data_IF_448930872939
#
_entry.id   IF_448930872939
#
_cell.length_a   1.000
_cell.length_b   1.000
_cell.length_c   1.000
_cell.angle_alpha   90.00
_cell.angle_beta   90.00
_cell.angle_gamma   90.00
#
_symmetry.space_group_name_H-M   'P 1'
#
loop_
_entity.id
_entity.type
_entity.pdbx_description
1 polymer ?
#
# COMPACT_ATOMS: atom_id res chain seq x y z
N UNK A 1 22.47 -5.90 10.77
CA UNK A 1 21.57 -4.62 11.13
C UNK A 1 21.84 -3.88 9.38
N UNK A 2 20.86 -3.93 8.77
CA UNK A 2 20.99 -3.74 7.34
C UNK A 2 21.46 -1.98 7.26
N UNK A 3 21.64 -1.31 6.43
CA UNK A 3 21.83 0.13 5.99
C UNK A 3 20.75 0.86 6.28
N UNK A 4 19.60 0.05 5.96
CA UNK A 4 17.85 0.65 5.66
C UNK A 4 17.63 0.66 7.04
N UNK A 5 18.10 -0.45 8.40
CA UNK A 5 17.56 -0.09 9.19
C UNK A 5 18.10 1.03 10.48
N UNK A 6 19.22 0.71 10.14
CA UNK A 6 20.09 2.28 10.98
C UNK A 6 19.51 3.58 10.55
N UNK A 7 18.61 3.88 9.68
CA UNK A 7 18.33 5.14 9.31
C UNK A 7 16.96 5.35 10.19
N UNK A 8 15.56 4.27 10.07
CA UNK A 8 14.42 4.17 10.81
C UNK A 8 14.30 4.92 12.16
N UNK A 9 15.55 4.98 12.82
CA UNK A 9 15.66 5.10 14.61
C UNK A 9 16.18 7.04 14.42
N UNK A 10 16.66 7.43 13.80
CA UNK A 10 16.97 8.86 13.94
C UNK A 10 16.06 10.07 13.68
N UNK A 11 15.33 10.09 14.37
CA UNK A 11 14.88 12.04 14.58
C UNK A 11 13.99 12.80 13.79
N UNK A 12 12.93 12.95 13.14
CA UNK A 12 11.80 12.64 13.46
C UNK A 12 10.84 12.21 14.01
N UNK A 13 9.72 12.23 15.10
CA UNK A 13 8.81 11.42 15.61
C UNK A 13 7.35 12.13 14.57
N UNK A 14 7.82 11.61 13.00
CA UNK A 14 7.06 11.39 11.81
C UNK A 14 5.85 10.39 12.06
N UNK A 15 4.71 11.31 12.28
CA UNK A 15 3.44 10.36 12.68
C UNK A 15 3.25 9.39 11.68
N UNK A 16 3.58 8.53 11.89
CA UNK A 16 2.92 7.24 11.09
C UNK A 16 1.71 7.67 10.53
N UNK A 17 1.65 7.07 9.12
CA UNK A 17 0.22 7.22 8.59
C UNK A 17 -0.78 6.46 9.03
N UNK A 18 -1.62 7.20 10.11
CA UNK A 18 -2.73 6.28 11.06
C UNK A 18 -3.62 6.28 10.26
N UNK A 19 -4.70 5.04 10.42
CA UNK A 19 -6.76 5.50 10.16
C UNK A 19 -7.09 5.52 11.44
N UNK A 20 -7.91 6.79 11.93
CA UNK A 20 -8.60 6.62 13.15
C UNK A 20 -9.49 6.13 12.82
N UNK A 21 -9.84 5.51 13.70
CA UNK A 21 -11.32 4.03 13.83
C UNK A 21 -12.30 5.04 15.18
N UNK A 22 -13.09 5.47 14.54
CA UNK A 22 -14.47 6.39 15.62
C UNK A 22 -15.03 5.53 16.12
N UNK A 23 -14.96 5.44 17.56
CA UNK A 23 -15.96 4.03 18.24
C UNK A 23 -17.25 5.30 17.95
N UNK A 24 -17.95 5.13 17.12
CA UNK A 24 -19.56 5.57 17.19
C UNK A 24 -20.66 4.64 17.15
N UNK A 25 -21.94 4.76 17.38
CA UNK A 25 -23.05 4.10 17.18
C UNK A 25 -22.97 3.46 15.87
N UNK A 26 -22.69 4.34 14.89
CA UNK A 26 -22.44 3.24 12.90
C UNK A 26 -21.57 2.14 13.09
N UNK A 27 -20.42 2.40 13.66
CA UNK A 27 -19.14 1.93 13.73
C UNK A 27 -19.61 0.47 15.07
N UNK A 28 -20.46 0.34 15.71
CA UNK A 28 -20.95 -0.72 16.72
C UNK A 28 -22.07 -1.13 15.89
N UNK A 29 -22.86 -0.91 15.39
CA UNK A 29 -23.64 -1.56 14.65
C UNK A 29 -23.37 -2.29 13.06
N UNK A 30 -22.01 -1.84 12.56
CA UNK A 30 -21.42 -2.19 11.79
C UNK A 30 -20.42 -3.73 12.32
N UNK A 31 -19.65 -3.26 13.54
CA UNK A 31 -19.33 -4.35 14.25
C UNK A 31 -20.10 -6.21 14.16
N UNK A 32 -21.81 -5.51 14.45
CA UNK A 32 -22.28 -6.89 13.92
C UNK A 32 -22.51 -7.39 12.75
N UNK A 33 -21.93 -6.65 12.02
CA UNK A 33 -22.15 -7.51 10.56
C UNK A 33 -20.37 -7.69 9.96
N UNK A 34 -19.57 -8.64 10.38
CA UNK A 34 -18.18 -8.65 10.42
C UNK A 34 -17.47 -8.95 8.88
N UNK A 35 -18.60 -8.84 7.74
CA UNK A 35 -17.91 -9.62 7.00
C UNK A 35 -17.74 -7.57 6.14
N UNK A 36 -19.15 -7.26 6.73
CA UNK A 36 -19.02 -5.20 6.15
C UNK A 36 -17.87 -4.38 6.46
N UNK A 37 -17.73 -5.04 8.15
CA UNK A 37 -16.85 -4.19 8.67
C UNK A 37 -15.55 -4.51 8.16
N UNK A 38 -15.19 -5.49 7.76
CA UNK A 38 -14.02 -6.30 7.17
C UNK A 38 -13.27 -5.22 6.06
N UNK A 39 -14.52 -5.23 5.14
CA UNK A 39 -14.30 -4.71 3.72
C UNK A 39 -14.16 -3.30 4.05
N UNK A 40 -15.28 -2.75 4.32
CA UNK A 40 -14.57 -1.14 5.13
C UNK A 40 -13.04 -0.85 5.41
N UNK A 41 -12.84 -2.00 6.40
CA UNK A 41 -11.30 -1.85 6.92
C UNK A 41 -10.05 -1.60 6.09
N UNK A 42 -10.58 -2.76 5.22
CA UNK A 42 -9.98 -2.78 3.70
C UNK A 42 -9.82 -1.91 2.89
N UNK A 43 -10.73 -1.06 2.61
CA UNK A 43 -10.91 -0.04 2.05
C UNK A 43 -10.45 0.92 2.54
N UNK A 44 -10.47 1.54 3.66
CA UNK A 44 -9.73 2.32 4.31
C UNK A 44 -8.41 2.61 4.74
N UNK A 45 -7.99 0.89 4.52
CA UNK A 45 -6.41 0.39 4.60
C UNK A 45 -5.99 0.90 3.55
N UNK A 46 -6.50 0.35 2.01
CA UNK A 46 -6.32 0.78 0.68
C UNK A 46 -6.02 1.79 0.37
N UNK A 47 -6.95 3.34 0.73
CA UNK A 47 -7.69 4.32 0.16
C UNK A 47 -6.55 5.11 -0.11
N UNK A 48 -6.31 6.05 -1.42
CA UNK A 48 -4.98 6.64 -1.77
C UNK A 48 -5.77 7.87 -0.73
N UNK A 49 -4.39 8.66 0.14
CA UNK A 49 -4.28 9.87 0.92
C UNK A 49 -3.90 10.62 0.47
N UNK A 50 -3.29 11.03 -0.71
CA UNK A 50 -2.79 12.45 -1.19
C UNK A 50 -3.38 12.33 -2.48
N UNK A 51 -3.26 13.36 -3.14
CA UNK A 51 -3.75 13.65 -4.74
C UNK A 51 -1.89 13.57 -5.42
N UNK A 52 -1.16 12.59 -4.84
CA UNK A 52 0.62 12.42 -5.19
C UNK A 52 0.07 11.45 -6.55
N UNK A 53 1.24 11.81 -7.34
CA UNK A 53 1.17 11.56 -8.92
C UNK A 53 0.82 10.24 -8.92
N UNK A 54 0.93 9.16 -7.89
CA UNK A 54 1.29 7.77 -8.55
C UNK A 54 -0.12 7.52 -9.82
N UNK A 55 0.35 7.33 -10.61
CA UNK A 55 -0.29 6.57 -11.97
C UNK A 55 -1.72 5.60 -11.21
N UNK A 56 -2.17 5.55 -10.06
CA UNK A 56 -3.30 5.17 -10.24
C UNK A 56 -4.26 5.92 -10.36
N UNK A 57 -4.92 5.58 -11.03
CA UNK A 57 -6.27 6.53 -11.60
C UNK A 57 -7.22 6.49 -10.26
N UNK A 58 -6.72 6.61 -9.19
CA UNK A 58 -7.41 6.97 -7.78
C UNK A 58 -7.50 7.93 -7.57
N UNK A 59 -8.74 8.82 -6.82
CA UNK A 59 -8.37 9.93 -5.98
C UNK A 59 -8.72 9.15 -4.91
N UNK A 60 -7.90 10.40 -4.00
CA UNK A 60 -8.29 10.34 -2.62
C UNK A 60 -9.21 9.74 -2.32
N UNK A 61 -9.36 8.74 -1.33
CA UNK A 61 -10.39 8.15 -0.60
C UNK A 61 -11.16 7.24 -1.44
N UNK A 62 -10.16 6.58 -2.70
CA UNK A 62 -10.70 5.06 -3.33
C UNK A 62 -9.50 4.60 -2.80
N UNK A 63 -10.02 3.03 -3.21
CA UNK A 63 -9.43 2.23 -3.40
C UNK A 63 -9.40 1.12 -4.22
N UNK A 64 -8.38 0.27 -5.09
CA UNK A 64 -8.64 -0.93 -5.74
C UNK A 64 -8.83 -1.79 -5.23
N UNK A 65 -10.23 -2.92 -5.47
CA UNK A 65 -10.51 -3.90 -4.28
C UNK A 65 -10.83 -5.34 -5.71
N UNK A 66 -10.96 -6.31 -5.31
CA UNK A 66 -11.64 -7.54 -5.58
C UNK A 66 -11.13 -9.08 -4.96
N UNK A 67 -10.17 -8.86 -4.02
CA UNK A 67 -9.16 -10.26 -3.64
C UNK A 67 -10.07 -10.20 -2.57
N UNK A 68 -11.22 -10.80 -2.83
CA UNK A 68 -12.00 -11.07 -1.50
C UNK A 68 -11.08 -12.29 -0.55
N UNK A 69 -10.39 -12.81 -1.50
CA UNK A 69 -9.73 -14.13 -0.64
C UNK A 69 -8.34 -13.39 0.19
N UNK A 70 -8.08 -12.08 -0.02
CA UNK A 70 -7.35 -11.96 0.98
C UNK A 70 -7.72 -10.97 2.28
N UNK A 71 -9.08 -11.00 1.98
CA UNK A 71 -9.78 -9.90 3.49
C UNK A 71 -10.34 -11.74 4.14
N UNK A 72 -10.39 -13.11 3.87
CA UNK A 72 -10.46 -14.15 4.50
C UNK A 72 -12.04 -14.25 4.45
N UNK A 73 -12.69 -13.45 3.10
CA UNK A 73 -14.35 -13.42 2.85
C UNK A 73 -14.36 -14.39 1.78
N UNK A 74 -15.55 -15.34 1.86
CA UNK A 74 -16.10 -15.95 0.59
C UNK A 74 -16.39 -15.19 -0.56
N UNK A 75 -16.77 -15.09 -1.56
CA UNK A 75 -17.51 -14.23 -2.63
C UNK A 75 -18.48 -14.36 -2.57
N UNK A 76 -19.37 -14.83 -2.16
CA UNK A 76 -20.77 -14.58 -1.40
C UNK A 76 -20.69 -13.70 -0.55
N UNK A 77 -20.33 -13.55 0.26
CA UNK A 77 -20.04 -13.10 2.00
C UNK A 77 -19.67 -11.72 0.95
N UNK A 78 -18.75 -11.38 0.41
CA UNK A 78 -18.41 -10.51 -0.47
C UNK A 78 -18.79 -9.47 -1.06
N UNK A 79 -19.59 -10.02 -1.59
CA UNK A 79 -20.74 -9.91 -2.63
C UNK A 79 -22.03 -8.66 -1.76
N UNK A 80 -22.39 -9.32 -0.82
CA UNK A 80 -23.12 -8.74 0.02
C UNK A 80 -22.69 -7.97 1.35
N UNK A 81 -21.34 -8.04 1.26
CA UNK A 81 -20.88 -6.85 1.90
C UNK A 81 -20.46 -5.34 1.20
N UNK A 82 -20.63 -5.77 0.11
CA UNK A 82 -20.64 -4.47 -0.99
C UNK A 82 -22.20 -3.68 -1.31
N UNK A 83 -23.31 -4.44 -0.85
CA UNK A 83 -24.15 -4.41 -1.43
C UNK A 83 -25.10 -3.27 0.33
N UNK A 84 -24.52 -4.08 1.66
CA UNK A 84 -24.77 -3.45 2.42
C UNK A 84 -24.33 -1.73 3.14
N UNK A 85 -22.90 -1.93 2.32
CA UNK A 85 -21.94 -0.96 2.89
C UNK A 85 -22.65 0.31 1.57
N UNK A 86 -22.66 -0.53 0.35
CA UNK A 86 -23.90 0.65 -0.50
C UNK A 86 -24.88 1.49 0.04
N UNK A 87 -25.70 0.45 0.82
CA UNK A 87 -27.16 0.72 1.65
C UNK A 87 -26.70 1.27 2.84
N UNK A 88 -25.82 1.49 3.09
CA UNK A 88 -25.49 2.42 4.52
C UNK A 88 -25.18 3.73 4.14
N UNK A 89 -24.34 3.98 3.06
CA UNK A 89 -23.91 5.09 2.42
C UNK A 89 -22.38 5.33 3.15
N UNK A 90 -21.92 4.23 3.35
CA UNK A 90 -20.63 4.39 3.45
C UNK A 90 -19.74 3.95 2.88
N UNK A 91 -19.52 3.09 1.46
CA UNK A 91 -19.20 3.38 0.27
C UNK A 91 -19.51 2.90 -0.92
N UNK A 92 -19.16 3.76 -2.33
CA UNK A 92 -19.27 3.48 -3.14
C UNK A 92 -18.77 2.21 -4.67
N UNK A 93 -18.85 1.49 -5.11
CA UNK A 93 -18.63 0.68 -5.92
C UNK A 93 -18.74 1.15 -7.10
N UNK A 94 -17.23 0.94 -8.42
CA UNK A 94 -17.33 1.15 -9.47
C UNK A 94 -16.74 0.11 -10.27
N UNK A 95 -17.06 -1.03 -11.07
CA UNK A 95 -16.36 -1.72 -11.67
C UNK A 95 -15.62 -1.06 -12.67
N UNK A 96 -14.07 -1.58 -13.57
CA UNK A 96 -13.54 -1.13 -14.18
C UNK A 96 -12.54 -2.35 -14.76
N UNK A 97 -11.87 -2.89 -15.99
CA UNK A 97 -11.24 -3.82 -16.14
C UNK A 97 -10.09 -4.31 -15.68
N UNK A 98 -9.48 -3.36 -14.56
CA UNK A 98 -8.62 -3.89 -13.29
C UNK A 98 -9.04 -4.36 -12.14
N UNK A 99 -10.78 -4.16 -12.05
CA UNK A 99 -11.13 -4.71 -10.61
C UNK A 99 -12.44 -3.84 -10.22
N UNK A 100 -12.55 -2.77 -9.05
CA UNK A 100 -13.64 -2.93 -8.14
C UNK A 100 -12.35 -1.92 -7.94
N UNK A 101 -13.07 -0.11 -7.90
CA UNK A 101 -13.24 0.72 -7.37
C UNK A 101 -13.91 1.22 -6.77
N UNK A 102 -13.39 1.32 -5.19
CA UNK A 102 -14.32 1.41 -3.84
C UNK A 102 -13.76 3.32 -3.24
N UNK A 103 -15.06 3.52 -3.26
CA UNK A 103 -14.85 5.04 -2.84
C UNK A 103 -15.45 5.37 -1.16
N UNK A 104 -14.27 5.28 -0.77
CA UNK A 104 -15.22 6.48 0.67
C UNK A 104 -16.17 7.22 0.67
N UNK A 105 -17.28 6.85 1.01
CA UNK A 105 -18.19 7.81 1.01
C UNK A 105 -18.46 8.88 2.63
N UNK A 106 -17.81 8.69 3.82
CA UNK A 106 -17.82 9.42 4.96
C UNK A 106 -17.05 8.47 5.59
N UNK A 107 -16.52 9.35 6.67
CA UNK A 107 -15.40 9.42 7.61
C UNK A 107 -16.21 8.86 9.09
N UNK A 108 -17.19 8.21 9.33
CA UNK A 108 -18.16 8.12 10.79
C UNK A 108 -17.15 7.35 11.19
N UNK A 109 -16.60 5.85 10.47
CA UNK A 109 -16.14 5.32 10.73
C UNK A 109 -14.51 5.22 11.04
N UNK A 110 -14.09 5.17 9.88
CA UNK A 110 -12.62 5.24 9.57
C UNK A 110 -12.52 7.04 8.82
N UNK A 111 -11.75 7.55 9.34
CA UNK A 111 -10.91 8.44 8.87
C UNK A 111 -9.30 8.02 8.56
N UNK A 112 -9.37 8.63 6.87
CA UNK A 112 -7.89 8.46 6.50
C UNK A 112 -7.26 9.47 6.46
N UNK A 113 -7.14 10.73 7.28
CA UNK A 113 -6.87 11.77 6.91
C UNK A 113 -6.24 12.41 5.08
N UNK A 114 -7.36 11.61 4.28
CA UNK A 114 -7.07 11.90 2.82
C UNK A 114 -7.34 13.36 2.59
N UNK A 115 -5.71 14.38 1.91
CA UNK A 115 -6.11 15.71 1.27
C UNK A 115 -7.30 15.81 0.38
N UNK A 116 -8.27 16.54 1.23
CA UNK A 116 -9.19 17.12 0.22
C UNK A 116 -10.66 15.62 -0.04
N UNK A 117 -10.91 15.10 1.08
CA UNK A 117 -12.11 14.57 0.91
C UNK A 117 -13.19 15.40 0.69
N UNK A 118 -14.23 15.08 0.03
CA UNK A 118 -14.89 16.35 -0.29
C UNK A 118 -15.85 16.70 1.21
N UNK A 119 -15.98 17.21 1.82
CA UNK A 119 -16.14 17.84 3.02
C UNK A 119 -18.17 17.80 2.45
N UNK A 120 -18.88 16.73 3.18
CA UNK A 120 -20.05 16.32 3.02
C UNK A 120 -20.99 16.73 2.20
N UNK A 121 -21.18 15.99 1.03
CA UNK A 121 -22.35 15.75 0.20
C UNK A 121 -23.53 15.14 0.92
N UNK A 122 -23.76 15.45 2.27
CA UNK A 122 -24.78 15.45 3.09
C UNK A 122 -25.84 16.75 2.88
N UNK A 123 -25.70 17.74 1.60
CA UNK A 123 -26.54 18.51 0.81
C UNK A 123 -27.27 17.93 -0.09
N UNK A 124 -28.79 17.30 0.10
CA UNK A 124 -30.02 17.08 -0.93
C UNK A 124 -29.76 17.93 -1.83
N UNK A 125 -29.31 17.98 -3.01
CA UNK A 125 -29.53 18.72 -4.31
C UNK A 125 -30.78 17.81 -4.56
N UNK A 126 -31.51 18.94 -4.50
CA UNK A 126 -33.09 19.08 -4.94
C UNK A 126 -32.56 19.06 -6.42
N UNK A 127 -33.42 17.50 -7.27
CA UNK A 127 -33.79 18.00 -8.47
C UNK A 127 -35.09 18.48 -8.80
N UNK A 128 -34.80 19.59 -8.51
CA UNK A 128 -36.42 20.64 -9.56
C UNK A 128 -35.93 20.31 -10.89
N UNK A 129 -36.99 19.37 -11.25
CA UNK A 129 -37.44 18.88 -12.62
C UNK A 129 -39.01 18.01 -12.58
N UNK A 130 -39.83 19.01 -13.27
CA UNK A 130 -41.01 18.48 -12.63
C UNK A 130 -41.74 17.22 -13.93
N UNK A 131 -42.44 16.46 -13.64
CA UNK A 131 -43.81 15.94 -13.78
C UNK A 131 -44.43 15.61 -13.02
N UNK A 132 -45.82 16.17 -12.87
CA UNK A 132 -47.25 15.58 -12.53
C UNK A 132 -47.44 14.55 -12.56
N UNK A 133 -47.53 13.61 -11.66
CA UNK A 133 -48.78 12.47 -12.10
C UNK A 133 -49.02 12.42 -10.25
N UNK A 134 -50.43 12.37 -10.07
CA UNK A 134 -51.09 12.43 -8.67
C UNK A 134 -51.72 10.80 -8.04
N UNK A 135 -50.82 10.11 -7.11
CA UNK A 135 -50.97 9.35 -6.13
C UNK A 135 -51.13 9.54 -4.70
N UNK A 136 -52.30 9.78 -4.42
CA UNK A 136 -52.50 9.72 -2.61
C UNK A 136 -51.88 8.57 -1.72
N UNK A 137 -51.19 9.09 -0.51
CA UNK A 137 -51.66 8.58 0.84
C UNK A 137 -51.57 7.20 0.90
N UNK A 138 -50.02 6.77 1.97
CA UNK A 138 -50.13 6.21 2.80
C UNK A 138 -48.70 5.45 3.29
N UNK A 139 -48.75 6.55 4.93
CA UNK A 139 -48.24 6.97 5.79
C UNK A 139 -48.27 4.70 6.38
N UNK A 140 -46.77 3.95 6.21
CA UNK A 140 -46.72 2.91 7.14
C UNK A 140 -45.32 3.03 7.51
N UNK A 141 -45.27 3.01 8.73
CA UNK A 141 -44.94 2.29 9.86
C UNK A 141 -44.08 1.18 9.56
N UNK A 142 -42.53 1.39 9.62
CA UNK A 142 -41.49 0.01 9.31
C UNK A 142 -41.73 -0.57 10.39
N UNK A 143 -42.68 -1.88 10.12
CA UNK A 143 -42.67 -3.13 10.93
C UNK A 143 -41.11 -3.69 10.60
N UNK A 144 -40.89 -3.63 12.11
CA UNK A 144 -40.37 -4.62 12.82
C UNK A 144 -40.55 -5.59 13.31
N UNK A 145 -40.54 -6.77 11.75
CA UNK A 145 -40.33 -8.01 12.40
C UNK A 145 -40.27 -9.11 11.18
N UNK A 146 -38.95 -9.09 10.88
CA UNK A 146 -37.97 -10.46 9.68
C UNK A 146 -37.15 -10.42 9.52
N UNK A 147 -36.39 -11.16 10.46
CA UNK A 147 -34.79 -11.33 10.85
C UNK A 147 -34.70 -12.99 11.96
N UNK A 148 -35.81 -13.80 11.23
CA UNK A 148 -35.38 -15.03 11.72
C UNK A 148 -34.33 -15.91 10.92
N UNK A 149 -33.90 -17.20 11.20
CA UNK A 149 -32.94 -18.19 10.52
C UNK A 149 -31.80 -17.56 9.11
N UNK A 150 -30.61 -17.31 9.70
CA UNK A 150 -29.56 -18.55 9.61
C UNK A 150 -29.18 -18.53 10.61
N UNK A 151 -28.83 -20.01 11.42
CA UNK A 151 -28.45 -20.34 12.59
C UNK A 151 -26.92 -20.27 12.11
N UNK A 152 -26.24 -19.45 13.12
CA UNK A 152 -24.88 -19.60 13.29
C UNK A 152 -24.82 -20.55 14.48
N UNK A 153 -24.00 -21.62 14.21
CA UNK A 153 -23.46 -23.29 15.19
C UNK A 153 -22.37 -22.44 15.71
N UNK A 154 -22.00 -21.95 17.45
CA UNK A 154 -20.87 -21.70 18.21
C UNK A 154 -20.62 -23.44 18.84
N UNK A 155 -19.11 -23.02 18.29
CA UNK A 155 -18.49 -24.22 19.04
C UNK A 155 -18.02 -25.24 18.52
N UNK A 156 -16.66 -25.20 18.25
CA UNK A 156 -15.41 -26.39 18.27
C UNK A 156 -14.22 -26.14 18.92
N UNK A 157 -13.77 -25.53 20.38
CA UNK A 157 -12.55 -25.51 20.65
C UNK A 157 -12.27 -27.30 20.62
N UNK A 158 -10.82 -27.14 20.19
CA UNK A 158 -10.35 -28.79 20.19
C UNK A 158 -8.86 -28.51 20.59
N UNK A 159 -8.27 -28.59 22.03
CA UNK A 159 -7.25 -28.34 22.58
C UNK A 159 -6.36 -29.80 21.72
N UNK A 160 -5.10 -29.96 21.70
CA UNK A 160 -4.16 -30.95 21.01
C UNK A 160 -3.17 -30.53 21.40
N UNK A 161 -2.55 -30.71 22.46
CA UNK A 161 -1.43 -31.31 22.70
C UNK A 161 -0.52 -32.07 22.14
N UNK A 162 0.65 -32.01 21.47
CA UNK A 162 1.73 -33.00 21.08
C UNK A 162 2.95 -32.60 21.32
N UNK A 163 3.27 -33.39 22.68
CA UNK A 163 4.81 -33.46 22.48
C UNK A 163 5.31 -34.33 21.39
N UNK A 164 6.64 -34.38 20.88
CA UNK A 164 7.33 -35.07 20.39
C UNK A 164 8.66 -34.91 19.71
N UNK A 165 8.93 -35.23 21.06
CA UNK A 165 10.53 -36.12 20.86
C UNK A 165 11.72 -35.38 20.03
N UNK A 166 12.58 -34.82 20.23
CA UNK A 166 14.28 -34.75 19.74
C UNK A 166 14.89 -35.82 19.87
N UNK A 167 15.10 -36.41 18.60
CA UNK A 167 15.85 -37.74 18.54
C UNK A 167 17.85 -36.68 18.12
N UNK A 168 18.43 -37.44 19.25
CA UNK A 168 19.76 -37.16 19.12
C UNK A 168 20.32 -37.75 18.01
N UNK A 169 21.21 -37.46 17.23
CA UNK A 169 21.65 -38.24 16.41
C UNK A 169 23.50 -38.13 16.68
N UNK A 170 23.96 -38.85 17.37
CA UNK A 170 24.99 -39.11 17.64
C UNK A 170 25.97 -40.08 16.83
N UNK A 171 26.69 -39.17 15.96
CA UNK A 171 27.55 -39.33 14.87
C UNK A 171 29.01 -38.71 15.42
N UNK A 172 29.62 -40.29 15.65
CA UNK A 172 31.23 -40.12 15.56
C UNK A 172 31.88 -39.64 14.53
N UNK A 173 32.69 -39.15 14.51
CA UNK A 173 33.59 -38.88 12.86
C UNK A 173 34.83 -38.07 13.42
N UNK A 174 35.93 -39.48 13.69
CA UNK A 174 37.28 -38.81 14.09
C UNK A 174 37.56 -38.19 13.05
N UNK A 175 38.72 -37.84 13.10
CA UNK A 175 39.96 -37.82 11.84
C UNK A 175 40.10 -36.64 10.82
N UNK A 176 40.00 -35.52 10.89
CA UNK A 176 40.36 -34.69 9.75
C UNK A 176 41.31 -33.88 10.12
N UNK A 177 42.55 -33.75 10.02
CA UNK A 177 43.70 -32.36 9.68
C UNK A 177 43.54 -31.40 9.69
N UNK A 178 43.89 -30.91 11.12
CA UNK A 178 43.91 -29.35 11.48
C UNK A 178 44.68 -28.37 10.43
N UNK A 179 44.99 -28.18 9.35
CA UNK A 179 45.77 -27.41 8.62
C UNK A 179 45.19 -26.08 7.92
N UNK A 180 43.76 -26.13 8.25
CA UNK A 180 42.85 -25.01 7.64
C UNK A 180 42.62 -23.91 8.59
N UNK A 181 43.05 -23.54 9.72
CA UNK A 181 42.31 -22.60 10.63
C UNK A 181 43.26 -20.95 10.61
N UNK A 182 43.99 -21.14 10.19
CA UNK A 182 44.97 -19.73 9.70
C UNK A 182 44.01 -18.68 8.47
N UNK A 183 44.01 -19.73 7.45
CA UNK A 183 43.52 -18.90 6.31
C UNK A 183 42.12 -18.56 6.53
N UNK A 184 41.10 -19.02 7.75
CA UNK A 184 39.78 -18.43 7.92
C UNK A 184 39.89 -17.47 8.44
N UNK A 185 40.82 -16.72 9.69
CA UNK A 185 40.74 -15.54 10.52
C UNK A 185 41.83 -14.70 9.64
N UNK A 186 42.03 -14.92 8.75
CA UNK A 186 42.36 -13.47 7.98
C UNK A 186 41.52 -12.94 6.73
N UNK A 187 40.54 -14.11 6.54
CA UNK A 187 39.27 -13.50 5.42
C UNK A 187 38.49 -13.19 6.54
N UNK A 188 38.06 -13.39 8.05
CA UNK A 188 37.17 -12.20 8.37
C UNK A 188 37.82 -10.86 8.74
N UNK A 189 38.89 -10.72 9.05
CA UNK A 189 39.49 -9.56 9.51
C UNK A 189 39.34 -8.81 8.05
N UNK A 190 39.63 -9.24 6.77
CA UNK A 190 39.58 -8.33 5.59
C UNK A 190 38.05 -7.95 5.03
N UNK A 191 36.98 -8.93 5.46
CA UNK A 191 35.96 -8.50 5.42
C UNK A 191 35.02 -7.45 6.30
N UNK A 192 35.34 -7.11 7.18
CA UNK A 192 34.94 -6.21 8.31
C UNK A 192 35.61 -5.01 7.77
N UNK A 193 36.39 -4.99 7.39
CA UNK A 193 37.39 -3.24 7.03
C UNK A 193 36.62 -3.16 6.05
N UNK A 194 36.28 -3.59 4.75
CA UNK A 194 35.54 -3.50 3.81
C UNK A 194 34.20 -3.48 4.22
N UNK A 195 33.18 -3.60 4.89
CA UNK A 195 31.81 -3.87 5.00
C UNK A 195 32.13 -2.08 5.79
N UNK A 196 32.80 -1.91 6.85
CA UNK A 196 33.08 -0.31 7.21
C UNK A 196 33.14 0.70 6.30
N UNK A 197 34.69 0.67 5.68
CA UNK A 197 34.21 1.31 4.01
C UNK A 197 33.13 1.62 3.71
N UNK A 198 32.33 0.49 2.99
CA UNK A 198 30.85 0.25 2.30
C UNK A 198 30.06 1.59 3.20
N UNK A 199 30.19 1.46 4.55
CA UNK A 199 29.20 2.03 5.28
C UNK A 199 29.42 3.07 5.16
N UNK A 200 30.45 3.60 5.84
CA UNK A 200 31.22 5.55 5.49
C UNK A 200 30.57 5.94 4.05
N UNK A 201 30.83 5.04 3.11
CA UNK A 201 30.94 5.89 1.66
C UNK A 201 29.03 5.78 1.69
N UNK A 202 28.64 4.87 2.02
CA UNK A 202 27.09 5.07 1.78
C UNK A 202 26.11 6.74 2.64
N UNK A 203 26.92 6.22 3.85
CA UNK A 203 26.71 7.84 4.22
C UNK A 203 26.93 9.45 3.52
N UNK A 204 28.55 9.19 3.38
CA UNK A 204 29.13 10.31 2.53
C UNK A 204 28.11 10.77 1.01
N UNK A 205 27.82 9.51 0.58
CA UNK A 205 26.61 9.81 -0.78
C UNK A 205 25.71 10.55 -0.41
N UNK A 206 25.14 9.24 0.74
CA UNK A 206 23.28 10.32 1.45
C UNK A 206 23.36 11.27 1.32
N UNK A 207 24.42 11.89 2.34
CA UNK A 207 24.85 13.53 2.97
C UNK A 207 24.31 14.67 1.98
N UNK A 208 24.56 14.15 0.60
CA UNK A 208 24.67 15.38 -0.65
C UNK A 208 22.78 15.57 -0.81
N UNK A 209 21.81 14.72 -0.72
CA UNK A 209 20.55 14.76 -0.87
C UNK A 209 20.12 15.58 0.56
N UNK A 210 19.21 16.79 0.43
CA UNK A 210 18.65 17.49 1.60
C UNK A 210 17.37 16.35 2.17
N UNK A 211 16.16 15.89 1.39
CA UNK A 211 15.71 15.18 1.42
C UNK A 211 16.03 13.71 1.55
N UNK A 212 16.82 13.02 2.32
CA UNK A 212 16.73 12.13 2.90
C UNK A 212 15.56 11.01 2.78
N UNK A 213 14.45 11.32 2.99
CA UNK A 213 13.24 10.75 3.02
C UNK A 213 12.82 10.24 1.28
N UNK A 214 12.61 10.91 0.55
CA UNK A 214 12.77 10.90 -1.31
C UNK A 214 13.85 9.42 -1.29
N UNK A 215 15.18 9.56 -0.88
CA UNK A 215 15.60 8.64 -0.99
C UNK A 215 15.35 7.36 -0.57
N UNK A 216 14.96 7.19 0.83
CA UNK A 216 14.09 5.88 1.24
C UNK A 216 13.24 5.71 0.67
N UNK A 217 11.82 6.63 0.25
CA UNK A 217 11.10 5.94 -0.82
C UNK A 217 11.47 5.67 -1.92
N UNK A 218 12.47 5.98 -2.91
CA UNK A 218 12.62 5.18 -3.77
C UNK A 218 13.11 3.79 -3.78
N UNK A 219 13.90 3.77 -2.14
CA UNK A 219 14.67 2.25 -2.27
C UNK A 219 13.55 1.49 -1.89
N UNK A 220 12.48 1.99 -0.88
CA UNK A 220 11.34 1.20 -1.01
C UNK A 220 10.18 0.56 -2.20
N UNK A 221 9.97 1.68 -2.94
CA UNK A 221 9.58 1.70 -4.30
C UNK A 221 10.13 0.05 -4.86
N UNK A 222 11.69 0.65 -5.28
CA UNK A 222 12.50 -0.89 -5.84
C UNK A 222 12.29 -1.97 -5.24
N UNK A 223 12.37 -2.06 -4.15
CA UNK A 223 12.51 -2.93 -2.73
C UNK A 223 11.02 -4.47 -3.36
N UNK A 224 10.08 -3.29 -3.36
CA UNK A 224 8.31 -3.79 -4.27
C UNK A 224 8.48 -4.48 -5.16
N UNK A 225 9.70 -4.23 -6.28
CA UNK A 225 9.82 -4.42 -7.74
C UNK A 225 10.26 -5.97 -7.06
N UNK A 226 10.94 -6.26 -6.44
CA UNK A 226 11.51 -7.86 -6.12
C UNK A 226 10.53 -8.91 -5.57
N UNK A 227 10.80 -9.57 -5.79
CA UNK A 227 10.33 -11.08 -5.06
C UNK A 227 10.78 -11.10 -3.66
N UNK A 228 11.88 -10.91 -2.90
CA UNK A 228 12.01 -10.90 -1.79
C UNK A 228 11.42 -9.54 -0.87
N UNK A 229 10.94 -8.56 -1.59
CA UNK A 229 10.72 -7.56 -0.88
C UNK A 229 11.81 -6.66 -0.56
N UNK A 230 12.99 -7.09 -0.38
CA UNK A 230 13.85 -6.40 0.24
C UNK A 230 14.90 -6.16 -1.06
N UNK A 231 15.78 -4.90 -0.71
CA UNK A 231 17.21 -4.83 -1.83
C UNK A 231 18.25 -4.81 -0.87
N UNK A 232 19.33 -5.27 -1.31
CA UNK A 232 20.64 -5.66 -0.80
C UNK A 232 21.61 -4.61 -0.48
N UNK A 233 22.51 -4.18 0.39
CA UNK A 233 23.43 -2.69 0.81
C UNK A 233 24.12 -2.80 -0.12
N UNK A 234 24.93 -3.71 -1.07
CA UNK A 234 25.37 -3.44 -2.30
C UNK A 234 24.73 -2.57 -3.25
N UNK A 235 23.16 -3.25 -3.64
CA UNK A 235 22.51 -2.39 -4.38
C UNK A 235 22.29 -1.12 -4.15
N UNK A 236 21.73 -1.09 -3.29
CA UNK A 236 21.67 0.53 -2.60
C UNK A 236 22.70 1.73 -2.87
N UNK A 237 24.03 1.28 -2.25
CA UNK A 237 25.14 2.01 -2.49
C UNK A 237 25.77 1.75 -4.04
N UNK A 238 25.67 0.69 -4.82
CA UNK A 238 25.80 0.77 -6.35
C UNK A 238 24.74 1.88 -6.81
N UNK A 239 23.53 1.71 -6.26
CA UNK A 239 22.80 3.15 -7.03
C UNK A 239 22.88 4.29 -6.55
N UNK A 240 23.72 4.46 -5.41
CA UNK A 240 23.96 5.83 -4.96
C UNK A 240 24.97 6.19 -5.79
N UNK A 241 25.90 5.65 -6.16
CA UNK A 241 27.22 5.94 -6.55
C UNK A 241 26.69 5.79 -8.40
N UNK A 242 25.43 5.57 -8.69
CA UNK A 242 25.23 5.40 -9.83
C UNK A 242 24.43 7.30 -10.53
N UNK A 243 23.67 7.81 -9.20
CA UNK A 243 22.87 9.15 -8.65
C UNK A 243 24.16 9.83 -8.72
N UNK A 244 25.30 9.84 -8.09
CA UNK A 244 26.47 11.10 -7.43
C UNK A 244 26.95 11.60 -9.07
N UNK A 245 26.42 10.84 -10.18
CA UNK A 245 26.98 11.00 -11.67
C UNK A 245 26.14 12.42 -12.08
N UNK A 246 25.32 12.87 -11.24
CA UNK A 246 23.48 14.05 -11.94
C UNK A 246 23.58 14.54 -10.81
N UNK A 247 23.15 15.76 -11.00
CA UNK A 247 22.96 16.96 -10.27
C UNK A 247 22.01 16.41 -8.91
N UNK A 248 21.61 16.91 -7.77
CA UNK A 248 21.18 16.52 -7.07
C UNK A 248 19.68 16.72 -7.30
N UNK A 249 19.31 17.82 -7.69
CA UNK A 249 17.68 18.31 -8.09
C UNK A 249 17.37 17.34 -9.44
N UNK A 250 18.15 16.89 -10.32
CA UNK A 250 17.74 16.11 -11.36
C UNK A 250 17.71 15.02 -11.12
N UNK A 251 18.36 14.32 -9.88
CA UNK A 251 18.16 12.96 -9.29
C UNK A 251 16.53 13.07 -8.08
N UNK A 252 16.60 13.93 -7.30
CA UNK A 252 15.21 13.99 -7.28
C UNK A 252 13.91 14.21 -8.14
N UNK A 253 14.26 15.06 -9.15
CA UNK A 253 13.46 14.89 -9.72
C UNK A 253 12.92 13.58 -10.32
N UNK A 254 13.86 13.10 -10.76
CA UNK A 254 13.48 11.66 -11.69
C UNK A 254 13.24 10.47 -10.40
N UNK A 255 13.76 10.25 -9.25
CA UNK A 255 13.20 9.87 -8.07
C UNK A 255 11.13 10.12 -8.17
N UNK A 256 11.27 11.24 -8.06
CA UNK A 256 9.89 11.75 -8.22
C UNK A 256 9.52 10.97 -9.11
N UNK A 257 9.40 11.54 -10.12
CA UNK A 257 8.75 11.06 -11.88
C UNK A 257 8.69 9.75 -11.53
N UNK A 258 9.59 8.70 -10.69
CA UNK A 258 9.28 7.38 -10.85
C UNK A 258 8.26 6.69 -9.74
N UNK A 259 8.59 7.42 -8.57
CA UNK A 259 7.35 6.83 -7.50
C UNK A 259 5.84 7.79 -7.68
N UNK A 260 6.09 8.99 -8.29
CA UNK A 260 4.42 9.94 -8.74
C UNK A 260 4.46 8.62 -9.97
N UNK A 261 5.35 8.73 -11.16
CA UNK A 261 4.52 7.40 -12.02
C UNK A 261 4.29 6.05 -11.68
N UNK A 262 4.21 6.05 -10.06
CA UNK A 262 4.02 4.37 -9.95
C UNK A 262 4.83 3.21 -10.42
N UNK A 263 6.16 3.34 -11.30
CA UNK A 263 6.73 2.80 -11.83
C UNK A 263 6.54 1.39 -11.15
N UNK A 264 6.81 1.54 -10.44
CA UNK A 264 7.59 0.34 -9.52
C UNK A 264 6.10 -0.77 -9.20
N UNK A 265 5.45 -0.18 -9.17
CA UNK A 265 4.03 -1.07 -8.98
C UNK A 265 3.44 -1.93 -10.70
N UNK A 266 4.07 -1.55 -11.71
CA UNK A 266 4.65 -1.91 -13.21
C UNK A 266 5.74 -2.70 -12.96
N UNK A 267 6.44 -3.01 -11.71
CA UNK A 267 7.44 -3.85 -11.16
C UNK A 267 8.72 -3.42 -11.95
N UNK A 268 8.51 -1.97 -12.65
CA UNK A 268 9.57 -1.49 -13.19
C UNK A 268 11.02 -1.10 -12.03
N UNK A 269 11.83 -1.55 -12.49
CA UNK A 269 13.19 -1.99 -11.19
C UNK A 269 14.04 -0.67 -11.72
N UNK A 270 15.19 -0.81 -10.58
CA UNK A 270 16.11 0.72 -10.84
C UNK A 270 16.57 0.77 -12.23
N UNK A 271 16.91 0.13 -13.08
CA UNK A 271 17.20 0.79 -14.77
C UNK A 271 16.42 1.40 -14.79
N UNK A 272 15.11 1.41 -14.64
CA UNK A 272 14.40 1.80 -15.45
C UNK A 272 14.19 3.94 -14.74
N UNK A 273 14.24 3.84 -13.29
CA UNK A 273 14.62 4.91 -12.76
C UNK A 273 16.16 5.53 -13.49
N UNK A 274 16.85 4.80 -13.44
CA UNK A 274 18.40 5.52 -14.08
C UNK A 274 17.69 5.80 -15.45
N UNK A 275 17.01 4.98 -16.59
CA UNK A 275 16.60 5.92 -17.69
C UNK A 275 15.99 6.73 -17.82
N UNK A 276 15.08 7.13 -16.57
CA UNK A 276 14.41 8.59 -16.57
C UNK A 276 15.59 9.74 -15.66
N UNK A 277 16.58 9.29 -14.84
CA UNK A 277 17.53 9.81 -14.91
C UNK A 277 18.11 10.86 -16.31
N UNK A 278 18.69 9.40 -17.25
CA UNK A 278 19.39 9.72 -18.42
C UNK A 278 18.87 10.55 -19.27
N UNK A 279 17.09 10.73 -19.02
CA UNK A 279 16.76 11.51 -20.48
C UNK A 279 16.27 12.72 -19.59
N UNK A 280 16.11 12.73 -18.57
CA UNK A 280 15.99 14.08 -18.10
C UNK A 280 16.82 15.32 -17.81
N UNK A 281 16.72 15.96 -19.28
CA UNK A 281 17.00 17.32 -19.98
C UNK A 281 16.74 18.17 -19.54
N UNK A 282 16.14 18.30 -17.95
CA UNK A 282 15.81 19.64 -17.28
C UNK A 282 14.76 20.42 -18.04
N UNK A 283 13.88 19.47 -19.00
CA UNK A 283 13.08 20.57 -19.53
C UNK A 283 11.70 20.38 -18.61
N UNK A 284 10.75 21.37 -18.16
CA UNK A 284 10.20 21.18 -16.95
C UNK A 284 8.87 19.67 -17.41
N UNK A 285 8.64 18.83 -16.67
CA UNK A 285 7.87 17.48 -16.89
C UNK A 285 6.06 18.55 -17.30
N UNK A 286 6.13 18.47 -18.78
CA UNK A 286 4.89 19.33 -19.16
C UNK A 286 4.14 17.58 -19.01
N UNK A 287 3.01 18.15 -17.97
CA UNK A 287 2.62 16.62 -17.44
C UNK A 287 1.51 16.22 -18.55
N UNK A 288 2.19 15.26 -19.44
CA UNK A 288 1.25 14.21 -20.05
C UNK A 288 -0.10 13.89 -19.40
N UNK A 289 -0.72 15.27 -19.53
CA UNK A 289 -2.02 14.64 -19.41
C UNK A 289 -2.56 14.19 -21.22
N UNK A 290 -3.42 13.43 -21.16
CA UNK A 290 -4.00 12.79 -22.04
C UNK A 290 -3.83 12.91 -23.72
N UNK A 291 -3.87 11.75 -23.89
CA UNK A 291 -3.65 11.07 -25.38
C UNK A 291 -5.16 11.14 -25.55
N UNK A 292 -6.31 12.06 -26.09
CA UNK A 292 -7.20 11.73 -26.76
C UNK A 292 -7.16 11.41 -27.95
N UNK A 293 -7.46 9.74 -28.24
CA UNK A 293 -8.11 9.41 -29.32
C UNK A 293 -8.88 9.98 -29.72
N UNK A 294 -9.12 11.03 -30.52
CA UNK A 294 -9.52 11.53 -31.86
C UNK A 294 -9.97 11.02 -33.03
N UNK A 295 -10.58 10.24 -32.87
CA UNK A 295 -11.24 9.68 -34.24
C UNK A 295 -12.09 10.51 -35.17
N UNK A 296 -10.97 10.79 -36.13
CA UNK A 296 -11.42 11.94 -37.22
C UNK A 296 -12.06 11.03 -38.27
N UNK A 297 -13.82 11.28 -38.95
CA UNK A 297 -14.46 10.66 -39.47
C UNK A 297 -13.78 10.88 -40.99
N UNK A 298 -14.13 9.62 -42.01
CA UNK A 298 -13.65 9.97 -43.39
C UNK A 298 -15.47 10.11 -43.78
N UNK A 299 -15.45 10.89 -44.57
CA UNK A 299 -16.52 11.37 -45.46
C UNK A 299 -17.32 10.02 -46.38
#
# INVERSE_FOLDING_TARGET
MTLLTLFRDRGTALSEPFIKFMRSREAEQLMGDPAAFTLLAQIAYRAKRTNGVCMTSLEPGQALIGDHKSVGLTQKAYRLAKKRLEKYGLATFQGTNKGTIASMQNGLIFEINAENLPENRGQARGKQGASQETIQGASSNIDENNLNSIGYNKNKVLEGQAEGQSKETQGVSDGATNKNKEERNNNLSANSAKADSQVSEFFELLKRYPDHRLIQDAFSAIAVTRKSGKVSDSILLAELRYWDQFSVEKVERSILAYIDGCHHLDGKKENYLRGIMRNDNGAAIKGHGQHHGGSSIVS
#
